data_IF_324538169163
#
_entry.id   IF_324538169163
#
_cell.length_a   1.000
_cell.length_b   1.000
_cell.length_c   1.000
_cell.angle_alpha   90.00
_cell.angle_beta   90.00
_cell.angle_gamma   90.00
#
_symmetry.space_group_name_H-M   'P 1'
#
loop_
_entity.id
_entity.type
_entity.pdbx_description
1 polymer ?
#
# COMPACT_ATOMS: atom_id res chain seq x y z
N UNK A 1 35.81 27.70 -5.35
CA UNK A 1 35.52 26.39 -5.61
C UNK A 1 34.34 25.78 -6.80
N UNK A 2 35.18 25.28 -7.50
CA UNK A 2 34.19 24.94 -8.13
C UNK A 2 33.01 24.02 -7.77
N UNK A 3 32.00 23.66 -8.06
CA UNK A 3 31.09 23.17 -7.03
C UNK A 3 31.20 21.37 -7.26
N UNK A 4 32.23 21.19 -8.29
CA UNK A 4 32.28 19.28 -8.08
C UNK A 4 33.67 19.46 -7.05
N UNK A 5 34.36 20.87 -6.98
CA UNK A 5 35.14 20.81 -5.99
C UNK A 5 34.83 20.98 -4.51
N UNK A 6 33.52 21.32 -4.24
CA UNK A 6 32.76 21.27 -3.00
C UNK A 6 32.16 19.90 -2.84
N UNK A 7 31.83 18.86 -3.86
CA UNK A 7 31.13 17.86 -3.41
C UNK A 7 32.33 16.90 -2.80
N UNK A 8 33.38 16.90 -3.67
CA UNK A 8 34.68 16.18 -2.80
C UNK A 8 34.94 16.26 -1.48
N UNK A 9 34.80 17.38 -1.18
CA UNK A 9 35.46 18.12 0.38
C UNK A 9 33.82 17.73 0.82
N UNK A 10 32.92 17.46 0.73
CA UNK A 10 31.82 17.25 1.31
C UNK A 10 31.91 15.77 1.72
N UNK A 11 32.24 14.59 0.48
CA UNK A 11 32.32 13.18 0.51
C UNK A 11 33.95 12.78 2.14
N UNK A 12 34.97 14.11 1.56
CA UNK A 12 35.51 13.66 2.89
C UNK A 12 35.17 14.09 4.07
N UNK A 13 34.26 15.16 4.52
CA UNK A 13 33.36 15.17 5.28
C UNK A 13 32.88 14.06 5.87
N UNK A 14 32.02 13.60 5.10
CA UNK A 14 31.43 12.33 5.44
C UNK A 14 31.93 11.19 6.51
N UNK A 15 33.32 10.75 6.17
CA UNK A 15 34.26 10.07 6.44
C UNK A 15 34.89 10.56 7.85
N UNK A 16 34.36 11.75 8.56
CA UNK A 16 34.90 12.19 9.74
C UNK A 16 33.96 12.69 10.57
N UNK A 17 34.33 12.17 11.83
CA UNK A 17 33.78 12.15 12.90
C UNK A 17 34.44 13.00 13.92
N UNK A 18 33.62 14.26 14.65
CA UNK A 18 33.98 15.03 15.15
C UNK A 18 34.14 14.63 16.39
N UNK A 19 35.49 15.46 17.33
CA UNK A 19 35.65 14.62 18.69
C UNK A 19 34.81 15.91 19.68
N UNK A 20 34.70 16.85 19.44
CA UNK A 20 33.70 17.35 20.12
C UNK A 20 32.44 18.25 19.71
N UNK A 21 31.96 18.31 20.78
CA UNK A 21 29.90 19.08 19.98
C UNK A 21 30.15 20.42 19.60
N UNK A 22 31.52 21.15 20.27
CA UNK A 22 31.30 22.69 19.49
C UNK A 22 32.25 22.60 18.23
N UNK A 23 32.93 21.84 17.84
CA UNK A 23 33.41 21.74 16.70
C UNK A 23 32.70 21.01 15.49
N UNK A 24 31.51 20.26 16.31
CA UNK A 24 30.29 19.78 14.94
C UNK A 24 29.30 21.12 14.59
N UNK A 25 29.07 22.14 16.01
CA UNK A 25 28.41 23.34 15.64
C UNK A 25 29.13 24.25 14.98
N UNK A 26 30.34 24.15 15.19
CA UNK A 26 30.72 25.08 14.17
C UNK A 26 31.46 24.64 12.52
N UNK A 27 31.15 23.19 12.50
CA UNK A 27 30.89 23.09 10.64
C UNK A 27 29.92 22.91 10.27
N UNK A 28 28.85 22.51 11.14
CA UNK A 28 27.30 22.97 10.65
C UNK A 28 27.34 24.53 10.25
N UNK A 29 27.43 25.58 10.99
CA UNK A 29 27.16 26.95 10.96
C UNK A 29 27.80 27.16 9.43
N UNK A 30 29.39 26.98 9.54
CA UNK A 30 29.71 27.22 8.28
C UNK A 30 29.47 26.42 6.87
N UNK A 31 28.73 25.09 6.94
CA UNK A 31 27.98 24.38 6.44
C UNK A 31 26.54 24.93 5.93
N UNK A 32 25.76 25.68 6.62
CA UNK A 32 24.92 26.80 6.78
C UNK A 32 24.22 27.41 5.87
N UNK A 33 25.77 28.31 5.37
CA UNK A 33 25.67 29.17 4.12
C UNK A 33 26.19 28.85 2.82
N UNK A 34 25.96 26.72 2.56
CA UNK A 34 26.48 26.31 1.78
C UNK A 34 25.03 25.35 1.09
N UNK A 35 23.99 24.84 2.24
CA UNK A 35 22.94 24.80 1.92
C UNK A 35 22.17 24.99 1.08
N UNK A 36 22.53 26.38 0.61
CA UNK A 36 21.45 27.26 -0.44
C UNK A 36 21.90 26.64 -1.82
N UNK A 37 23.06 26.03 -1.72
CA UNK A 37 23.81 25.34 -3.12
C UNK A 37 23.46 23.92 -2.89
N UNK A 38 22.79 22.99 -3.66
CA UNK A 38 22.74 21.90 -4.00
C UNK A 38 23.27 20.93 -2.94
N UNK A 39 21.76 19.81 -2.81
CA UNK A 39 21.90 18.57 -2.88
C UNK A 39 22.54 17.81 -2.55
N UNK A 40 23.76 17.88 -2.47
CA UNK A 40 24.88 16.78 -1.82
C UNK A 40 25.53 16.58 0.10
N UNK A 41 24.73 18.30 0.66
CA UNK A 41 25.00 18.79 1.93
C UNK A 41 23.50 17.75 2.45
N UNK A 42 23.07 17.63 2.25
CA UNK A 42 21.15 16.90 3.01
C UNK A 42 21.30 15.27 3.47
N UNK A 43 22.83 15.04 2.90
CA UNK A 43 23.17 13.46 3.08
C UNK A 43 23.99 13.83 4.25
N UNK A 44 24.80 14.51 3.71
CA UNK A 44 25.98 14.84 4.67
C UNK A 44 25.31 15.13 6.79
N UNK A 45 24.33 15.62 6.65
CA UNK A 45 23.42 16.07 8.29
C UNK A 45 22.72 14.63 8.65
N UNK A 46 22.72 13.65 7.93
CA UNK A 46 22.02 12.93 7.96
C UNK A 46 22.60 11.68 9.30
N UNK A 47 24.14 11.56 9.30
CA UNK A 47 25.14 10.79 9.91
C UNK A 47 24.95 11.53 11.22
N UNK A 48 24.65 12.93 11.48
CA UNK A 48 24.69 13.46 12.68
C UNK A 48 23.45 13.49 13.81
N UNK A 49 23.44 14.31 15.07
CA UNK A 49 22.59 13.78 16.03
C UNK A 49 21.34 14.83 15.54
N UNK A 50 20.17 13.92 16.44
CA UNK A 50 18.85 14.16 16.21
C UNK A 50 18.56 15.61 16.06
N UNK A 51 18.58 16.40 16.64
CA UNK A 51 18.19 18.14 17.04
C UNK A 51 18.56 18.71 16.24
N UNK A 52 20.09 18.54 15.57
CA UNK A 52 20.57 19.56 14.60
C UNK A 52 19.91 18.62 13.28
N UNK A 53 19.36 17.30 12.82
CA UNK A 53 18.70 17.19 11.44
C UNK A 53 17.64 18.01 11.78
N UNK A 54 17.19 17.85 12.79
CA UNK A 54 15.50 18.43 12.75
C UNK A 54 15.58 20.12 12.22
N UNK A 55 16.66 20.69 13.18
CA UNK A 55 16.61 22.23 12.32
C UNK A 55 17.08 22.43 10.93
N UNK A 56 17.88 21.60 10.38
CA UNK A 56 18.54 21.76 9.18
C UNK A 56 17.48 21.32 7.98
N UNK A 57 16.34 19.91 8.49
CA UNK A 57 15.79 20.19 7.76
C UNK A 57 14.24 20.72 7.61
N UNK A 58 14.10 21.70 8.76
CA UNK A 58 12.77 23.00 8.23
C UNK A 58 13.78 23.82 7.39
N UNK A 59 14.70 24.18 6.85
CA UNK A 59 15.72 24.72 6.69
C UNK A 59 15.73 24.17 4.84
N UNK A 60 15.83 23.29 5.17
CA UNK A 60 16.41 22.32 3.91
C UNK A 60 14.90 21.92 3.01
N UNK A 61 13.91 21.50 3.74
CA UNK A 61 12.29 21.37 3.19
C UNK A 61 12.36 21.81 1.85
N UNK A 62 12.06 23.11 2.02
CA UNK A 62 11.84 24.35 0.94
C UNK A 62 13.04 24.20 -0.15
N UNK A 63 14.36 24.16 0.10
CA UNK A 63 15.18 23.77 -1.25
C UNK A 63 15.30 22.39 -1.77
N UNK A 64 14.70 21.58 -1.16
CA UNK A 64 14.63 20.02 -1.24
C UNK A 64 13.47 19.90 -2.13
N UNK A 65 12.54 20.35 -1.91
CA UNK A 65 11.25 20.81 -2.65
C UNK A 65 10.83 21.30 -4.16
N UNK A 66 12.25 22.70 -4.17
CA UNK A 66 12.26 23.44 -5.22
C UNK A 66 12.76 22.59 -6.41
N UNK A 67 14.05 21.63 -5.64
CA UNK A 67 14.75 20.86 -6.74
C UNK A 67 14.16 19.91 -7.61
N UNK A 68 12.95 19.38 -5.94
CA UNK A 68 11.92 18.21 -6.96
C UNK A 68 11.09 18.85 -8.13
N UNK A 69 10.59 20.42 -7.49
CA UNK A 69 10.02 20.82 -8.93
C UNK A 69 10.61 21.00 -10.18
N UNK A 70 12.03 21.58 -9.72
CA UNK A 70 12.77 22.31 -10.88
C UNK A 70 13.54 21.83 -11.93
N UNK A 71 14.12 20.29 -11.24
CA UNK A 71 15.11 19.41 -11.67
C UNK A 71 14.86 18.36 -12.75
N UNK A 72 15.61 17.61 -13.44
CA UNK A 72 15.15 16.70 -13.95
C UNK A 72 14.68 15.39 -13.37
N UNK A 73 13.71 14.98 -13.93
CA UNK A 73 13.11 13.57 -13.26
C UNK A 73 13.94 12.44 -12.28
N UNK A 74 15.15 12.05 -12.74
CA UNK A 74 15.95 11.47 -12.54
C UNK A 74 16.98 12.26 -10.82
N UNK A 75 17.24 13.55 -11.10
CA UNK A 75 17.59 13.54 -9.54
C UNK A 75 16.37 14.08 -8.57
N UNK A 76 15.23 14.31 -9.33
CA UNK A 76 13.89 14.59 -8.61
C UNK A 76 13.31 13.31 -7.58
N UNK A 77 13.90 11.82 -8.54
CA UNK A 77 13.34 10.66 -7.77
C UNK A 77 14.56 10.38 -6.67
N UNK A 78 15.80 10.53 -6.63
CA UNK A 78 17.47 10.55 -5.77
C UNK A 78 16.69 11.40 -4.82
N UNK A 79 16.06 12.58 -5.23
CA UNK A 79 15.96 13.53 -3.92
C UNK A 79 14.52 12.83 -3.23
N UNK A 80 13.61 12.28 -3.73
CA UNK A 80 12.38 11.91 -3.41
C UNK A 80 13.08 10.48 -2.63
N UNK A 81 14.09 9.91 -2.77
CA UNK A 81 14.32 8.71 -1.89
C UNK A 81 15.76 8.75 -0.75
N UNK A 82 16.12 9.94 -1.06
CA UNK A 82 16.38 10.56 0.19
C UNK A 82 15.86 11.03 1.44
N UNK A 83 13.96 11.43 0.78
CA UNK A 83 13.17 12.08 1.65
C UNK A 83 12.73 10.64 2.23
N UNK A 84 12.56 9.67 1.37
CA UNK A 84 11.80 8.42 1.76
C UNK A 84 13.06 7.76 3.27
N UNK A 85 14.18 7.57 3.18
CA UNK A 85 15.10 7.46 3.90
C UNK A 85 14.78 8.45 5.44
N UNK A 86 15.10 9.27 4.76
CA UNK A 86 14.57 10.57 6.35
C UNK A 86 13.31 10.05 6.93
N UNK A 87 12.66 10.06 6.30
CA UNK A 87 11.48 9.89 7.05
C UNK A 87 11.24 8.18 7.94
N UNK A 88 12.06 7.27 7.39
CA UNK A 88 12.24 5.81 8.26
C UNK A 88 13.26 5.92 9.06
N UNK A 89 14.23 7.24 9.45
CA UNK A 89 15.16 7.05 10.86
C UNK A 89 14.12 7.67 11.74
N UNK A 90 14.49 7.21 12.95
CA UNK A 90 14.12 7.42 14.24
C UNK A 90 13.73 8.41 14.95
N UNK A 91 14.87 9.49 14.30
CA UNK A 91 14.19 11.11 14.27
C UNK A 91 13.02 11.52 13.49
N UNK A 92 13.04 10.48 12.51
CA UNK A 92 12.10 11.15 11.26
C UNK A 92 10.88 12.03 11.84
N UNK A 93 10.22 11.42 13.08
CA UNK A 93 8.97 12.61 13.08
C UNK A 93 9.15 14.13 12.91
N UNK A 94 10.25 14.92 13.18
CA UNK A 94 10.68 15.91 13.42
C UNK A 94 10.67 16.27 11.62
N UNK A 95 11.15 15.87 10.79
CA UNK A 95 10.73 15.77 9.20
C UNK A 95 9.84 15.74 8.55
N UNK A 96 8.98 14.63 9.02
CA UNK A 96 7.14 14.37 8.70
C UNK A 96 6.57 15.78 9.19
N UNK A 97 6.76 16.31 10.13
CA UNK A 97 5.98 17.68 10.91
C UNK A 97 6.53 18.59 9.60
N UNK A 98 7.76 18.85 9.12
CA UNK A 98 7.94 19.70 7.85
C UNK A 98 7.49 19.77 7.18
N UNK A 99 7.02 18.22 6.23
CA UNK A 99 6.84 18.11 4.86
C UNK A 99 5.03 17.98 5.27
N UNK A 100 4.89 17.52 6.49
CA UNK A 100 3.21 17.66 6.89
C UNK A 100 2.39 19.47 5.73
N UNK A 101 3.05 20.11 6.06
CA UNK A 101 2.93 21.44 5.55
C UNK A 101 2.91 21.79 4.19
N UNK A 102 3.75 20.87 3.63
CA UNK A 102 3.86 20.67 1.99
C UNK A 102 2.84 19.66 1.21
N UNK A 103 2.40 18.61 2.05
CA UNK A 103 1.90 17.82 1.49
C UNK A 103 1.18 17.77 -0.10
N UNK A 104 0.90 18.67 -0.59
CA UNK A 104 0.75 19.59 -1.79
C UNK A 104 1.80 19.22 -3.10
N UNK A 105 2.45 19.50 -2.74
CA UNK A 105 3.88 19.22 -3.60
C UNK A 105 4.29 17.73 -3.94
N UNK A 106 3.70 16.84 -3.35
CA UNK A 106 4.11 15.34 -3.81
C UNK A 106 3.21 14.64 -4.26
N UNK A 107 2.10 15.70 -4.88
CA UNK A 107 0.58 15.12 -5.29
C UNK A 107 1.46 14.77 -6.78
N UNK A 108 0.88 13.35 -7.34
CA UNK A 108 1.36 13.18 -8.95
C UNK A 108 1.03 13.51 -10.17
N UNK A 109 1.92 14.42 -10.92
CA UNK A 109 1.38 15.02 -12.62
C UNK A 109 1.31 13.83 -13.40
N UNK A 110 0.75 14.04 -14.31
CA UNK A 110 0.56 13.57 -15.32
C UNK A 110 1.74 13.09 -16.24
N UNK A 111 2.93 14.16 -16.40
CA UNK A 111 3.98 14.05 -16.48
C UNK A 111 5.35 13.22 -16.20
N UNK A 112 5.23 13.00 -14.77
CA UNK A 112 5.68 12.14 -13.91
C UNK A 112 5.90 10.53 -14.17
N UNK A 113 7.46 10.61 -14.44
CA UNK A 113 7.21 8.85 -14.52
C UNK A 113 7.03 8.06 -13.70
N UNK A 114 6.86 6.46 -13.79
CA UNK A 114 5.86 5.83 -12.63
C UNK A 114 6.71 5.73 -11.42
N UNK A 115 8.26 5.73 -11.60
CA UNK A 115 9.41 5.62 -10.41
C UNK A 115 8.77 6.55 -9.77
N UNK A 116 8.86 7.92 -10.29
CA UNK A 116 8.30 9.16 -9.19
C UNK A 116 7.50 9.38 -8.51
N UNK A 117 6.21 8.89 -9.47
CA UNK A 117 4.81 8.62 -8.96
C UNK A 117 5.04 7.47 -7.46
N UNK A 118 5.60 6.31 -8.02
CA UNK A 118 5.50 5.53 -6.68
C UNK A 118 6.30 6.24 -5.58
N UNK A 119 7.39 6.79 -5.85
CA UNK A 119 8.50 7.25 -4.43
C UNK A 119 7.46 8.61 -3.82
N UNK A 120 6.76 9.26 -4.38
CA UNK A 120 5.75 10.42 -4.17
C UNK A 120 4.30 9.49 -3.67
N UNK A 121 3.84 8.51 -3.83
CA UNK A 121 2.37 7.77 -2.96
C UNK A 121 3.50 7.47 -1.80
N UNK A 122 4.58 7.14 -1.66
CA UNK A 122 5.36 6.28 -0.25
C UNK A 122 5.14 7.49 0.53
N UNK A 123 5.84 8.68 0.19
CA UNK A 123 5.92 9.89 0.89
C UNK A 123 4.60 10.22 1.39
N UNK A 124 3.83 10.46 0.73
CA UNK A 124 2.30 11.07 1.16
C UNK A 124 1.79 10.11 1.73
N UNK A 125 1.59 8.79 1.70
CA UNK A 125 1.14 8.06 2.74
C UNK A 125 2.06 7.96 4.02
N UNK A 126 2.74 8.36 4.41
CA UNK A 126 3.94 8.64 5.45
C UNK A 126 3.64 9.49 5.83
N UNK A 127 3.26 11.32 5.72
CA UNK A 127 3.01 12.07 5.76
C UNK A 127 1.73 12.42 6.03
N UNK A 128 0.59 11.89 5.91
CA UNK A 128 -0.49 11.71 5.57
C UNK A 128 -0.80 12.38 6.95
N UNK A 129 -1.82 13.00 7.79
CA UNK A 129 -2.13 13.24 9.03
C UNK A 129 -3.95 13.32 9.05
N UNK A 130 -4.80 13.60 9.93
CA UNK A 130 -5.87 13.57 10.15
C UNK A 130 -6.44 14.73 9.26
N UNK A 131 -5.90 15.54 9.68
CA UNK A 131 -6.71 17.34 8.91
C UNK A 131 -6.02 17.09 7.15
N UNK A 132 -5.19 16.48 6.85
CA UNK A 132 -4.88 16.68 5.65
C UNK A 132 -5.60 15.67 4.81
N UNK A 133 -5.62 14.42 5.53
CA UNK A 133 -6.44 12.94 4.89
C UNK A 133 -7.59 13.16 3.94
N UNK A 134 -8.24 14.35 4.01
CA UNK A 134 -9.55 14.36 3.18
C UNK A 134 -9.09 14.80 1.46
N UNK A 135 -8.30 15.90 2.10
CA UNK A 135 -7.42 16.55 -0.12
C UNK A 135 -6.56 15.46 -0.40
N UNK A 136 -5.97 14.85 0.31
CA UNK A 136 -5.06 13.86 -0.26
C UNK A 136 -5.73 12.67 -0.32
N UNK A 137 -6.83 11.95 0.00
CA UNK A 137 -7.80 10.78 -0.64
C UNK A 137 -8.00 11.71 -1.67
N UNK A 138 -9.01 12.76 -1.75
CA UNK A 138 -9.72 13.43 -3.07
C UNK A 138 -8.37 13.34 -4.19
N UNK A 139 -7.50 13.64 -3.89
CA UNK A 139 -6.59 13.72 -5.09
C UNK A 139 -6.16 12.40 -5.55
N UNK A 140 -6.33 11.04 -4.78
CA UNK A 140 -5.19 10.33 -4.95
C UNK A 140 -7.03 9.65 -5.95
N UNK A 141 -8.34 9.74 -5.50
CA UNK A 141 -9.39 9.19 -6.27
C UNK A 141 -8.97 9.96 -7.68
N UNK A 142 -8.90 10.79 -7.51
CA UNK A 142 -9.12 11.58 -9.43
C UNK A 142 -7.42 10.92 -10.15
N UNK A 143 -6.66 10.68 -9.06
CA UNK A 143 -5.50 9.71 -9.72
C UNK A 143 -5.51 8.50 -10.22
N UNK A 144 -6.13 7.74 -9.26
CA UNK A 144 -6.66 6.27 -9.53
C UNK A 144 -6.69 5.86 -10.81
N UNK A 145 -7.27 5.95 -11.88
CA UNK A 145 -7.55 5.95 -13.48
C UNK A 145 -6.00 6.20 -13.89
N UNK A 146 -4.96 5.93 -14.01
CA UNK A 146 -3.92 6.27 -14.25
C UNK A 146 -3.58 5.48 -15.41
N UNK A 147 -3.31 5.78 -16.90
CA UNK A 147 -2.55 5.12 -17.78
C UNK A 147 -1.47 4.02 -17.34
N UNK A 148 -0.73 4.08 -16.06
CA UNK A 148 -0.38 2.90 -16.05
C UNK A 148 -1.10 1.67 -14.74
N UNK A 149 -1.54 1.30 -15.09
CA UNK A 149 -2.36 0.17 -14.14
C UNK A 149 -1.28 -0.15 -13.07
N UNK A 150 -0.44 -0.23 -12.65
CA UNK A 150 0.79 -0.45 -11.91
C UNK A 150 0.13 0.49 -10.59
N UNK A 151 0.76 1.70 -11.57
CA UNK A 151 0.66 3.20 -10.36
C UNK A 151 -1.22 3.33 -10.13
N UNK A 152 -1.51 3.22 -10.96
CA UNK A 152 -3.24 3.23 -10.34
C UNK A 152 -3.38 2.17 -9.10
N UNK A 153 -3.12 1.01 -9.06
CA UNK A 153 -3.14 -0.56 -8.01
C UNK A 153 -2.61 -0.19 -7.08
N UNK A 154 -1.37 1.25 -6.87
CA UNK A 154 -0.60 1.87 -5.84
C UNK A 154 -1.38 2.66 -5.25
N UNK A 155 -2.00 3.81 -5.72
CA UNK A 155 -2.86 4.99 -5.80
C UNK A 155 -3.80 4.26 -4.64
N UNK A 156 -4.53 3.17 -5.35
CA UNK A 156 -5.79 2.47 -4.68
C UNK A 156 -5.27 2.57 -3.29
N UNK A 157 -3.75 1.52 -2.98
CA UNK A 157 -3.13 0.42 -2.01
C UNK A 157 -2.96 1.45 -1.26
N UNK A 158 -2.58 2.83 -1.39
CA UNK A 158 -2.12 3.83 -0.66
C UNK A 158 -3.27 4.42 -0.02
N UNK A 159 -4.30 4.63 -0.89
CA UNK A 159 -5.49 5.06 -0.13
C UNK A 159 -5.82 3.96 1.08
N UNK A 160 -5.83 2.70 0.75
CA UNK A 160 -5.96 1.81 2.32
C UNK A 160 -5.59 1.95 3.16
N UNK A 161 -3.90 1.99 2.82
CA UNK A 161 -2.80 1.95 3.78
C UNK A 161 -3.50 3.46 4.55
N UNK A 162 -3.47 4.64 4.01
CA UNK A 162 -4.01 5.81 5.04
C UNK A 162 -5.50 5.69 6.07
N UNK A 163 -6.63 4.40 5.28
CA UNK A 163 -7.43 4.36 5.99
C UNK A 163 -7.11 3.26 7.55
N UNK A 164 -5.99 2.33 7.11
CA UNK A 164 -5.36 1.68 8.32
C UNK A 164 -4.37 2.46 9.56
N UNK A 165 -3.84 3.52 8.91
CA UNK A 165 -2.85 4.15 9.75
C UNK A 165 -4.08 5.13 10.25
N UNK A 166 -5.03 5.65 9.60
CA UNK A 166 -5.98 6.78 10.28
C UNK A 166 -7.36 6.00 10.46
N UNK A 167 -7.81 5.82 11.48
CA UNK A 167 -9.11 4.75 12.01
C UNK A 167 -10.25 6.21 11.76
N UNK A 168 -10.36 7.17 11.45
CA UNK A 168 -10.84 8.40 11.28
C UNK A 168 -11.47 8.67 9.74
N UNK A 169 -10.18 7.93 9.12
CA UNK A 169 -10.53 8.33 7.84
C UNK A 169 -11.00 6.85 6.88
N UNK A 170 -10.83 5.84 7.67
CA UNK A 170 -11.51 4.73 7.37
C UNK A 170 -12.54 4.17 6.30
N UNK A 171 -13.68 5.45 6.85
CA UNK A 171 -15.39 5.31 6.25
C UNK A 171 -15.35 5.94 5.37
N UNK A 172 -14.28 7.33 4.82
CA UNK A 172 -14.10 7.71 3.95
C UNK A 172 -13.55 6.92 2.83
N UNK A 173 -12.59 6.18 3.51
CA UNK A 173 -11.36 5.66 2.13
C UNK A 173 -12.66 4.83 1.34
N UNK A 174 -13.22 4.32 2.52
CA UNK A 174 -14.07 2.92 1.94
C UNK A 174 -15.23 3.38 0.69
N UNK A 175 -15.63 4.61 1.44
CA UNK A 175 -16.53 5.76 0.39
C UNK A 175 -15.90 6.07 -1.27
N UNK A 176 -14.56 6.53 -0.93
CA UNK A 176 -14.07 6.89 -2.15
C UNK A 176 -14.09 5.34 -3.20
N UNK A 177 -13.10 4.61 -2.36
CA UNK A 177 -12.62 3.21 -3.24
C UNK A 177 -14.27 2.62 -3.42
N UNK A 178 -15.24 2.42 -3.39
CA UNK A 178 -16.58 2.01 -3.38
C UNK A 178 -16.82 2.95 -4.60
N UNK A 179 -16.78 3.85 -4.74
CA UNK A 179 -17.16 4.97 -6.15
C UNK A 179 -15.87 4.67 -6.99
N UNK A 180 -15.00 4.34 -6.90
CA UNK A 180 -14.07 3.86 -7.86
C UNK A 180 -14.42 2.77 -8.54
N UNK A 181 -15.67 1.66 -8.05
CA UNK A 181 -15.78 0.24 -8.88
C UNK A 181 -16.82 0.50 -9.95
N UNK A 182 -17.68 1.81 -9.61
CA UNK A 182 -18.59 2.37 -10.80
C UNK A 182 -17.39 2.48 -11.91
N UNK A 183 -16.57 2.80 -12.42
CA UNK A 183 -15.78 2.72 -13.79
C UNK A 183 -15.64 1.84 -14.31
N UNK A 184 -16.04 -0.06 -13.30
CA UNK A 184 -15.99 -0.92 -14.09
C UNK A 184 -14.55 -1.67 -14.73
N UNK A 185 -13.48 -0.94 -14.50
CA UNK A 185 -11.41 -1.15 -14.81
C UNK A 185 -11.11 -2.20 -14.30
N UNK A 186 -11.07 -3.58 -14.65
CA UNK A 186 -10.84 -4.42 -14.19
C UNK A 186 -9.54 -4.22 -13.34
N UNK A 187 -8.58 -3.28 -12.98
CA UNK A 187 -7.30 -3.71 -12.36
C UNK A 187 -7.30 -2.43 -11.11
N UNK A 188 -8.67 -1.20 -11.58
CA UNK A 188 -9.32 -1.04 -10.26
C UNK A 188 -9.82 -1.70 -9.54
N UNK A 189 -10.88 -2.76 -9.78
CA UNK A 189 -11.85 -3.44 -9.34
C UNK A 189 -10.95 -4.55 -8.40
N UNK A 190 -9.64 -4.82 -9.38
CA UNK A 190 -9.07 -5.89 -8.51
C UNK A 190 -8.21 -4.90 -7.14
N UNK A 191 -7.77 -4.48 -7.71
CA UNK A 191 -7.02 -3.35 -6.50
C UNK A 191 -8.32 -2.86 -5.05
N UNK A 192 -9.22 -2.40 -5.59
CA UNK A 192 -10.20 -2.30 -4.25
C UNK A 192 -10.58 -3.39 -3.64
N UNK A 193 -10.68 -4.68 -4.01
CA UNK A 193 -10.94 -5.65 -3.15
C UNK A 193 -9.90 -6.05 -2.58
N UNK A 194 -8.94 -5.78 -2.83
CA UNK A 194 -7.40 -5.67 -2.08
C UNK A 194 -7.42 -5.38 -1.10
N UNK A 195 -7.92 -3.98 -0.91
CA UNK A 195 -8.03 -2.67 -0.09
C UNK A 195 -9.23 -2.99 0.83
N UNK A 196 -10.04 -3.65 0.74
CA UNK A 196 -11.56 -3.73 1.07
C UNK A 196 -11.35 -5.10 2.34
N UNK A 197 -10.38 -6.26 1.10
CA UNK A 197 -9.90 -7.34 2.33
C UNK A 197 -9.16 -6.95 3.65
N UNK A 198 -8.17 -5.94 3.37
CA UNK A 198 -7.00 -5.33 4.47
C UNK A 198 -8.06 -4.41 5.28
N UNK A 199 -9.24 -3.46 4.80
CA UNK A 199 -9.57 -3.13 5.90
C UNK A 199 -10.52 -3.72 6.54
N UNK A 200 -11.60 -4.53 5.93
CA UNK A 200 -11.89 -5.21 6.80
C UNK A 200 -11.49 -6.45 7.87
N UNK A 201 -10.15 -6.80 7.76
CA UNK A 201 -9.07 -7.69 8.44
C UNK A 201 -9.22 -6.75 10.33
N UNK A 202 -9.44 -5.43 10.16
CA UNK A 202 -9.43 -4.35 10.96
C UNK A 202 -10.75 -3.76 11.72
N UNK A 203 -11.82 -3.46 10.75
CA UNK A 203 -12.35 -2.89 10.70
C UNK A 203 -13.49 -3.98 9.94
N UNK A 204 -14.29 -4.93 11.31
CA UNK A 204 -15.32 -5.88 10.41
C UNK A 204 -16.49 -5.85 10.30
N UNK A 205 -16.83 -4.49 11.32
CA UNK A 205 -18.17 -3.98 10.82
C UNK A 205 -18.40 -3.39 9.58
N UNK A 206 -17.46 -2.72 9.33
CA UNK A 206 -17.60 -2.36 7.59
C UNK A 206 -18.09 -2.83 6.95
N UNK A 207 -18.48 -4.31 6.64
CA UNK A 207 -19.32 -4.97 6.05
C UNK A 207 -20.37 -4.77 5.37
N UNK A 208 -21.42 -4.22 6.48
CA UNK A 208 -22.85 -4.33 5.93
C UNK A 208 -22.96 -2.47 4.90
N UNK A 209 -21.59 -2.15 4.71
CA UNK A 209 -21.20 -1.17 3.78
C UNK A 209 -20.89 -1.59 2.31
N UNK A 210 -20.72 -2.91 2.55
CA UNK A 210 -19.39 -3.58 0.99
C UNK A 210 -20.47 -4.79 0.35
N UNK A 211 -21.57 -5.65 0.91
CA UNK A 211 -22.65 -6.30 0.97
C UNK A 211 -22.59 -5.99 -1.15
N UNK A 212 -23.44 -4.88 -0.64
CA UNK A 212 -24.25 -4.47 -2.29
C UNK A 212 -22.60 -4.74 -3.46
N UNK A 213 -21.24 -4.20 -2.99
CA UNK A 213 -20.27 -4.17 -4.10
C UNK A 213 -19.69 -5.84 -4.33
N UNK A 214 -19.73 -6.12 -3.12
CA UNK A 214 -19.54 -7.90 -3.35
C UNK A 214 -20.16 -8.31 -4.43
N UNK A 215 -21.43 -8.11 -4.23
CA UNK A 215 -22.94 -9.55 -4.64
C UNK A 215 -22.35 -8.09 -6.23
N UNK A 216 -22.20 -7.08 -6.61
CA UNK A 216 -22.55 -7.10 -8.10
C UNK A 216 -21.01 -6.91 -8.77
N UNK A 217 -20.03 -6.53 -7.99
CA UNK A 217 -18.79 -6.58 -8.62
C UNK A 217 -17.67 -7.30 -8.34
N UNK A 218 -18.01 -8.20 -7.22
CA UNK A 218 -17.52 -9.83 -6.82
C UNK A 218 -16.72 -10.48 -7.78
N UNK A 219 -17.70 -11.16 -8.73
CA UNK A 219 -18.14 -11.89 -10.06
C UNK A 219 -17.28 -11.54 -11.13
N UNK A 220 -17.17 -10.34 -11.02
CA UNK A 220 -16.26 -9.57 -12.35
C UNK A 220 -14.59 -9.54 -12.42
N UNK A 221 -14.50 -10.15 -10.55
CA UNK A 221 -13.30 -9.95 -11.05
C UNK A 221 -12.22 -11.01 -11.23
N UNK A 222 -10.97 -11.10 -11.59
CA UNK A 222 -10.02 -11.58 -12.12
C UNK A 222 -8.94 -12.20 -11.90
N UNK A 223 -8.16 -13.33 -11.90
CA UNK A 223 -6.59 -13.54 -11.79
C UNK A 223 -5.97 -13.64 -9.51
N UNK A 224 -5.00 -12.98 -9.73
CA UNK A 224 -4.86 -12.89 -8.72
C UNK A 224 -5.73 -12.29 -7.43
N UNK A 225 -6.24 -11.25 -8.12
CA UNK A 225 -7.19 -9.88 -6.71
C UNK A 225 -8.35 -11.22 -6.84
N UNK A 226 -9.00 -12.27 -7.00
CA UNK A 226 -9.86 -13.15 -7.11
C UNK A 226 -10.21 -13.75 -5.76
N UNK A 227 -8.74 -14.07 -5.13
CA UNK A 227 -8.57 -13.85 -3.72
C UNK A 227 -8.65 -13.39 -2.71
N UNK A 228 -8.99 -11.69 -3.08
CA UNK A 228 -9.19 -11.04 -2.07
C UNK A 228 -10.89 -11.29 -1.79
N UNK A 229 -11.57 -11.35 -2.96
CA UNK A 229 -12.98 -11.20 -2.93
C UNK A 229 -13.84 -12.95 -2.08
N UNK A 230 -12.86 -13.80 -2.44
CA UNK A 230 -13.31 -15.13 -2.35
C UNK A 230 -12.51 -15.39 -0.48
N UNK A 231 -11.93 -14.14 0.21
CA UNK A 231 -11.24 -13.97 1.71
C UNK A 231 -13.03 -13.07 2.27
N UNK A 232 -13.00 -12.14 1.46
CA UNK A 232 -14.00 -11.13 1.90
C UNK A 232 -15.54 -12.64 2.21
N UNK A 233 -15.99 -13.31 1.12
CA UNK A 233 -16.96 -14.08 0.88
C UNK A 233 -17.08 -15.37 2.16
N UNK A 234 -15.86 -15.66 1.83
CA UNK A 234 -15.07 -16.59 2.88
C UNK A 234 -15.84 -15.85 4.61
N UNK A 235 -14.81 -14.93 4.92
CA UNK A 235 -15.04 -14.40 5.99
C UNK A 235 -16.65 -13.80 6.79
N UNK A 236 -17.26 -13.45 5.66
CA UNK A 236 -18.53 -12.71 5.66
C UNK A 236 -19.45 -13.43 5.09
N UNK A 237 -19.34 -14.47 4.83
CA UNK A 237 -20.64 -15.44 4.22
C UNK A 237 -21.95 -15.62 4.69
N UNK A 238 -22.13 -15.30 6.32
CA UNK A 238 -23.35 -14.84 6.98
C UNK A 238 -23.87 -13.88 6.49
N UNK A 239 -23.21 -12.79 6.27
CA UNK A 239 -24.00 -11.48 6.36
C UNK A 239 -24.25 -11.34 4.47
N UNK A 240 -23.36 -12.04 3.60
CA UNK A 240 -23.54 -11.82 2.13
C UNK A 240 -24.60 -12.84 1.56
N UNK A 241 -25.61 -12.50 1.02
CA UNK A 241 -26.62 -13.38 0.86
C UNK A 241 -26.08 -14.52 -0.73
N UNK A 242 -25.36 -13.52 -1.88
CA UNK A 242 -24.62 -14.40 -2.67
C UNK A 242 -23.67 -15.00 -2.35
N UNK A 243 -23.37 -15.00 -1.11
CA UNK A 243 -21.71 -15.93 -1.00
C UNK A 243 -21.63 -17.47 -1.33
N UNK A 244 -22.50 -18.05 -1.46
CA UNK A 244 -22.64 -19.49 -1.76
C UNK A 244 -22.44 -19.43 -3.37
N UNK A 245 -23.36 -19.05 -3.92
CA UNK A 245 -22.99 -18.67 -5.45
C UNK A 245 -21.71 -18.34 -6.10
N UNK A 246 -21.01 -17.24 -5.79
CA UNK A 246 -19.70 -16.39 -5.77
C UNK A 246 -19.25 -17.90 -5.83
N UNK A 247 -18.72 -18.05 -4.53
CA UNK A 247 -18.14 -19.68 -4.81
C UNK A 247 -18.44 -20.45 -5.27
N UNK A 248 -19.33 -21.42 -5.65
CA UNK A 248 -19.89 -22.19 -6.58
C UNK A 248 -19.18 -21.93 -8.16
N UNK A 249 -19.24 -20.84 -8.27
CA UNK A 249 -19.02 -20.50 -9.55
C UNK A 249 -17.65 -20.31 -9.96
N UNK A 250 -16.68 -20.03 -8.66
CA UNK A 250 -15.07 -19.55 -8.97
C UNK A 250 -14.45 -21.66 -9.05
N UNK A 251 -15.58 -22.42 -7.91
CA UNK A 251 -15.75 -24.01 -7.55
C UNK A 251 -15.47 -24.72 -8.72
N UNK A 252 -16.73 -24.00 -10.06
CA UNK A 252 -16.80 -24.70 -10.98
C UNK A 252 -15.34 -24.84 -12.21
N UNK A 253 -14.75 -23.87 -12.11
CA UNK A 253 -13.50 -23.40 -12.71
C UNK A 253 -12.15 -23.67 -11.92
N UNK A 254 -12.30 -24.37 -11.03
CA UNK A 254 -11.35 -24.13 -9.84
C UNK A 254 -9.48 -24.45 -10.73
N UNK A 255 -9.68 -25.82 -11.56
CA UNK A 255 -8.25 -26.31 -12.26
C UNK A 255 -7.82 -25.13 -13.06
N UNK A 256 -8.69 -23.96 -13.85
CA UNK A 256 -8.29 -23.14 -14.58
C UNK A 256 -7.48 -22.10 -13.61
N UNK A 257 -7.89 -21.35 -12.17
CA UNK A 257 -7.58 -20.83 -11.47
C UNK A 257 -6.29 -21.34 -10.75
N UNK A 258 -5.63 -19.92 -10.77
CA UNK A 258 -4.04 -19.47 -10.12
C UNK A 258 -4.30 -20.65 -8.58
N UNK A 259 -3.11 -20.74 -8.15
CA UNK A 259 -2.82 -21.76 -6.73
C UNK A 259 -3.19 -21.02 -5.32
N UNK A 260 -2.67 -19.56 -5.81
CA UNK A 260 -3.60 -18.54 -4.94
C UNK A 260 -4.62 -18.09 -4.50
N UNK A 261 -5.53 -18.68 -5.94
CA UNK A 261 -6.73 -18.67 -5.46
C UNK A 261 -7.29 -19.82 -5.22
N UNK A 262 -6.31 -20.60 -5.35
CA UNK A 262 -7.39 -22.08 -5.01
C UNK A 262 -7.32 -22.32 -3.94
N UNK A 263 -6.14 -22.44 -3.24
CA UNK A 263 -5.90 -22.49 -1.53
C UNK A 263 -7.15 -21.22 -0.72
N UNK A 264 -7.49 -20.26 -1.33
CA UNK A 264 -8.39 -19.17 -0.66
C UNK A 264 -10.08 -19.49 -1.12
N UNK A 265 -10.11 -19.96 -2.50
CA UNK A 265 -11.46 -20.96 -2.54
C UNK A 265 -11.44 -21.63 -1.68
N UNK A 266 -10.39 -22.73 -1.00
CA UNK A 266 -10.77 -23.96 -0.30
C UNK A 266 -11.31 -23.54 1.03
N UNK A 267 -10.66 -22.19 1.11
CA UNK A 267 -10.98 -21.91 2.52
C UNK A 267 -12.07 -21.11 2.83
N UNK A 268 -12.40 -20.44 1.87
CA UNK A 268 -13.66 -19.47 1.71
C UNK A 268 -14.93 -20.33 1.90
N UNK A 269 -14.52 -22.10 1.02
CA UNK A 269 -15.65 -22.43 0.79
C UNK A 269 -15.92 -23.47 2.20
N UNK A 270 -14.49 -23.58 2.67
CA UNK A 270 -14.74 -24.54 4.17
C UNK A 270 -15.49 -23.37 5.24
N UNK A 271 -15.21 -22.19 4.96
CA UNK A 271 -15.83 -21.46 6.09
C UNK A 271 -17.10 -21.36 5.98
N UNK A 272 -17.37 -21.27 4.61
CA UNK A 272 -18.62 -20.71 4.45
C UNK A 272 -20.03 -21.89 4.35
N UNK A 273 -19.20 -23.63 4.45
CA UNK A 273 -19.91 -24.38 4.70
C UNK A 273 -20.54 -24.81 6.17
N UNK A 274 -19.40 -24.30 6.79
CA UNK A 274 -19.75 -24.42 8.64
C UNK A 274 -20.53 -23.47 8.96
N UNK A 275 -20.90 -22.04 8.04
CA UNK A 275 -21.81 -21.39 7.93
C UNK A 275 -23.27 -21.30 7.56
N UNK A 276 -23.58 -21.73 6.19
CA UNK A 276 -24.52 -22.09 5.15
C UNK A 276 -24.22 -23.98 4.70
N UNK A 277 -24.36 -24.87 5.64
CA UNK A 277 -23.83 -26.12 5.01
C UNK A 277 -25.05 -26.76 3.78
N UNK A 278 -26.54 -26.04 3.93
CA UNK A 278 -26.93 -26.41 3.08
C UNK A 278 -27.24 -26.33 1.43
N UNK A 279 -26.31 -25.06 1.06
CA UNK A 279 -25.89 -24.47 -0.13
C UNK A 279 -24.68 -24.58 -0.10
N UNK A 280 -23.59 -25.15 0.51
CA UNK A 280 -22.13 -25.69 0.07
C UNK A 280 -21.80 -27.06 -0.14
N UNK A 281 -22.69 -28.08 0.58
CA UNK A 281 -22.10 -29.04 0.16
C UNK A 281 -22.68 -29.89 -0.78
N UNK A 282 -23.44 -29.53 -1.96
CA UNK A 282 -23.19 -29.85 -3.47
C UNK A 282 -22.11 -29.55 -4.10
N UNK A 283 -21.14 -28.68 -4.24
CA UNK A 283 -20.16 -28.46 -4.17
C UNK A 283 -19.01 -28.96 -3.70
N UNK A 284 -19.22 -28.47 -2.32
CA UNK A 284 -17.79 -28.78 -1.28
C UNK A 284 -17.01 -29.97 -2.08
N UNK A 285 -18.01 -31.30 -1.74
CA UNK A 285 -17.29 -32.56 -2.11
C UNK A 285 -16.64 -32.92 -3.55
N UNK A 286 -16.90 -31.91 -4.71
CA UNK A 286 -16.47 -31.96 -5.95
C UNK A 286 -15.09 -31.02 -6.17
N UNK A 287 -15.27 -29.54 -5.31
CA UNK A 287 -14.36 -28.98 -4.79
C UNK A 287 -12.87 -29.91 -4.57
N UNK A 288 -13.22 -30.70 -3.20
CA UNK A 288 -12.11 -31.60 -2.94
C UNK A 288 -11.76 -32.36 -3.59
N UNK A 289 -12.51 -33.30 -4.59
CA UNK A 289 -12.09 -33.93 -5.58
C UNK A 289 -10.76 -34.05 -6.69
N UNK A 290 -11.59 -32.57 -7.10
CA UNK A 290 -10.65 -31.30 -7.71
C UNK A 290 -8.87 -31.07 -7.32
N UNK A 291 -9.37 -30.76 -6.12
CA UNK A 291 -7.75 -30.52 -5.22
C UNK A 291 -7.08 -31.52 -4.61
N UNK A 292 -7.56 -32.83 -4.77
CA UNK A 292 -6.78 -34.27 -5.02
C UNK A 292 -6.26 -34.29 -5.53
N UNK A 293 -6.72 -34.29 -6.92
CA UNK A 293 -6.04 -34.65 -8.12
C UNK A 293 -4.77 -34.48 -8.51
N UNK A 294 -3.97 -35.38 -9.58
CA UNK A 294 -2.38 -35.44 -9.46
C UNK A 294 -1.62 -33.87 -10.20
N UNK A 295 -2.50 -33.67 -10.83
CA UNK A 295 -2.09 -32.37 -10.96
C UNK A 295 -1.95 -31.21 -10.33
N UNK A 296 -2.79 -31.24 -9.15
CA UNK A 296 -2.96 -30.08 -8.46
C UNK A 296 -1.48 -29.22 -7.71
N UNK A 297 -1.37 -27.94 -7.31
CA UNK A 297 -0.16 -27.89 -6.49
C UNK A 297 -0.04 -28.70 -5.78
N UNK A 298 1.25 -28.96 -4.87
CA UNK A 298 1.50 -29.62 -3.53
C UNK A 298 0.72 -29.31 -2.48
N UNK A 299 0.34 -27.72 -2.31
CA UNK A 299 0.29 -27.35 -0.85
C UNK A 299 -1.87 -26.95 -1.28
N UNK A 300 -1.62 -26.72 -2.33
CA UNK A 300 -3.21 -27.15 -2.62
C UNK A 300 -3.59 -28.39 -1.74
N UNK A 301 -3.32 -29.77 -2.56
CA UNK A 301 -3.56 -31.00 -2.46
C UNK A 301 -3.69 -31.27 -0.77
N UNK A 302 -2.45 -30.60 -0.01
CA UNK A 302 -2.30 -30.69 1.44
C UNK A 302 -3.10 -30.55 2.15
N UNK A 303 -3.81 -28.87 1.84
CA UNK A 303 -4.78 -28.15 2.39
C UNK A 303 -6.19 -28.49 2.06
N UNK A 304 -6.01 -29.37 0.78
CA UNK A 304 -7.07 -30.34 0.88
C UNK A 304 -7.43 -31.27 1.46
N UNK A 305 -6.49 -32.39 2.25
CA UNK A 305 -6.23 -33.42 2.16
C UNK A 305 -6.75 -32.86 4.29
N UNK A 306 -6.03 -31.97 4.32
CA UNK A 306 -6.96 -31.44 6.03
C UNK A 306 -7.62 -31.18 6.08
N UNK A 307 -8.39 -30.47 5.56
CA UNK A 307 -9.81 -30.16 4.76
C UNK A 307 -10.41 -31.36 5.34
N UNK A 308 -10.45 -31.91 4.50
CA UNK A 308 -11.03 -33.61 4.00
C UNK A 308 -10.61 -34.63 5.58
N UNK A 309 -9.83 -34.42 6.09
CA UNK A 309 -9.53 -34.99 7.15
C UNK A 309 -10.41 -34.74 8.34
N UNK A 310 -10.57 -33.00 8.56
CA UNK A 310 -10.67 -32.47 9.61
C UNK A 310 -12.19 -32.81 9.55
N UNK A 311 -13.08 -32.91 8.58
CA UNK A 311 -14.71 -33.20 7.88
C UNK A 311 -14.95 -34.29 8.34
N UNK A 312 -13.80 -35.30 8.17
CA UNK A 312 -14.26 -36.97 8.40
C UNK A 312 -13.61 -37.11 10.14
N UNK A 313 -13.16 -36.26 10.88
CA UNK A 313 -12.32 -36.60 11.68
C UNK A 313 -13.20 -36.13 13.11
N UNK A 314 -14.76 -35.81 12.44
CA UNK A 314 -16.17 -35.53 13.16
C UNK A 314 -16.26 -34.12 13.59
N UNK A 315 -17.37 -34.08 13.31
CA UNK A 315 -18.37 -32.67 13.76
C UNK A 315 -19.34 -33.03 14.93
N UNK A 316 -18.86 -33.98 15.86
CA UNK A 316 -20.05 -34.13 17.12
C UNK A 316 -18.77 -33.26 18.02
#
# INVERSE_FOLDING_TARGET
MTEWGQVAVFNLLISYFPKTAEEKFDLLNILDNRLKSSSAAVVLLAKGEPLLLRQAVQRLAAPLLTLVSTCCCELAYVVLQHLLLLLETPDGEGFRLALEKEYQQFFCRHSDPSYVKYTKLKILTAITTEASAPAVLQELKESACDADANVGREIISSMGEIGLLLPSAAAEVVGLVLSLLEYEIDFVMGAAFGVFRDLLRKYREMIDRLVDAVEKYGPKVTGADLASVLWIVGEFGSVIPEAPYIVEAVADRFLEEEPTVQLELLSAATKLFFSRPGEVQPFLGNLLRQALGEHCNFDVRDKALFIYRLIKADVD
#
